data_IF_217695553791
#
_entry.id   IF_217695553791
#
_cell.length_a   1.000
_cell.length_b   1.000
_cell.length_c   1.000
_cell.angle_alpha   90.00
_cell.angle_beta   90.00
_cell.angle_gamma   90.00
#
_symmetry.space_group_name_H-M   'P 1'
#
loop_
_entity.id
_entity.type
_entity.pdbx_description
1 polymer ?
#
# COMPACT_ATOMS: atom_id res chain seq x y z
N UNK A 1 40.43 -3.07 -75.44
CA UNK A 1 39.59 -1.87 -75.73
C UNK A 1 38.59 -1.85 -74.50
N UNK A 2 38.53 -0.96 -73.93
CA UNK A 2 37.48 -0.52 -73.11
C UNK A 2 36.25 -1.25 -72.63
N UNK A 3 36.23 -0.42 -71.71
CA UNK A 3 34.34 -0.22 -70.72
C UNK A 3 33.83 -1.44 -69.78
N UNK A 4 33.86 -1.54 -68.45
CA UNK A 4 32.81 -0.79 -67.57
C UNK A 4 31.57 -1.09 -68.24
N UNK A 5 30.83 -2.24 -67.35
CA UNK A 5 30.05 -1.46 -65.99
C UNK A 5 28.34 -2.33 -65.91
N UNK A 6 28.27 -2.45 -64.71
CA UNK A 6 26.76 -2.23 -64.70
C UNK A 6 25.53 -3.56 -64.06
N UNK A 7 26.01 -3.36 -62.47
CA UNK A 7 24.53 -3.53 -61.75
C UNK A 7 23.44 -5.12 -61.81
N UNK A 8 22.99 -5.67 -60.78
CA UNK A 8 21.94 -5.56 -60.00
C UNK A 8 21.89 -6.39 -58.43
N UNK A 9 21.09 -6.17 -57.69
CA UNK A 9 21.35 -5.94 -56.65
C UNK A 9 20.14 -7.42 -55.74
N UNK A 10 19.70 -8.05 -54.47
CA UNK A 10 20.17 -8.80 -53.34
C UNK A 10 19.64 -9.63 -53.22
N UNK A 11 20.13 -11.01 -52.83
CA UNK A 11 19.37 -11.55 -51.75
C UNK A 11 20.57 -12.71 -50.70
N UNK A 12 19.96 -12.03 -49.23
CA UNK A 12 19.53 -13.13 -48.36
C UNK A 12 20.29 -13.96 -47.88
N UNK A 13 21.42 -14.89 -47.02
CA UNK A 13 20.84 -15.56 -45.72
C UNK A 13 21.89 -15.26 -44.26
N UNK A 14 20.71 -15.30 -43.51
CA UNK A 14 21.31 -15.38 -42.01
C UNK A 14 21.85 -16.74 -41.53
N UNK A 15 22.93 -16.54 -40.42
CA UNK A 15 22.72 -17.27 -39.07
C UNK A 15 23.90 -16.44 -37.94
N UNK A 16 23.24 -16.24 -37.30
CA UNK A 16 24.21 -16.37 -35.76
C UNK A 16 25.35 -16.85 -35.07
N UNK A 17 26.01 -15.64 -34.75
CA UNK A 17 27.38 -16.28 -33.52
C UNK A 17 26.92 -16.17 -32.07
N UNK A 18 27.01 -17.18 -32.01
CA UNK A 18 26.49 -17.75 -30.49
C UNK A 18 28.16 -17.31 -29.54
N UNK A 19 28.33 -16.56 -28.96
CA UNK A 19 29.61 -16.55 -28.34
C UNK A 19 28.91 -17.01 -26.59
N UNK A 20 29.51 -18.12 -26.01
CA UNK A 20 29.37 -18.66 -24.92
C UNK A 20 29.93 -17.55 -23.58
N UNK A 21 28.99 -17.49 -22.64
CA UNK A 21 30.00 -16.97 -21.55
C UNK A 21 30.53 -17.89 -20.33
N UNK A 22 31.38 -17.76 -20.37
CA UNK A 22 32.36 -17.78 -19.16
C UNK A 22 32.36 -17.71 -17.63
N UNK A 23 32.07 -19.11 -17.30
CA UNK A 23 32.17 -18.75 -15.63
C UNK A 23 33.36 -18.73 -14.61
N UNK A 24 33.47 -17.90 -13.96
CA UNK A 24 34.60 -17.78 -12.91
C UNK A 24 34.00 -18.00 -11.68
N UNK A 25 34.62 -18.82 -10.79
CA UNK A 25 34.83 -18.96 -9.38
C UNK A 25 35.27 -17.82 -8.66
N UNK A 26 35.25 -17.36 -7.97
CA UNK A 26 35.70 -16.36 -7.15
C UNK A 26 34.64 -16.27 -5.41
N UNK A 27 34.80 -16.94 -4.65
CA UNK A 27 35.74 -17.24 -2.99
C UNK A 27 34.55 -16.15 -2.48
N UNK A 28 34.58 -16.58 -1.32
CA UNK A 28 33.31 -16.10 0.18
C UNK A 28 34.14 -14.90 0.70
N UNK A 29 33.51 -14.10 0.70
CA UNK A 29 33.58 -13.26 2.12
C UNK A 29 32.62 -13.01 2.83
N UNK A 30 32.61 -13.15 3.62
CA UNK A 30 31.60 -12.75 5.08
C UNK A 30 31.35 -11.25 4.81
N UNK A 31 30.61 -10.64 4.84
CA UNK A 31 30.54 -9.06 5.23
C UNK A 31 28.67 -9.18 5.90
N UNK A 32 29.48 -8.35 7.19
CA UNK A 32 28.17 -7.86 7.60
C UNK A 32 26.67 -7.75 7.54
N UNK A 33 25.52 -8.24 8.10
CA UNK A 33 24.54 -8.26 8.23
C UNK A 33 23.88 -7.04 8.65
N UNK A 34 23.51 -6.13 7.34
CA UNK A 34 22.91 -4.90 7.48
C UNK A 34 21.80 -4.76 6.34
N UNK A 35 20.57 -4.41 7.03
CA UNK A 35 19.57 -3.38 6.97
C UNK A 35 19.54 -3.43 5.92
N UNK A 36 18.83 -4.32 4.82
CA UNK A 36 18.02 -3.77 3.19
C UNK A 36 16.52 -4.22 3.20
N UNK A 37 16.00 -3.83 3.44
CA UNK A 37 14.16 -3.76 2.70
C UNK A 37 13.31 -2.94 3.79
N UNK A 38 12.97 -1.55 3.40
CA UNK A 38 11.90 -1.16 4.11
C UNK A 38 12.24 0.61 2.95
N UNK A 39 12.39 0.38 1.32
CA UNK A 39 12.66 1.72 0.98
C UNK A 39 11.46 2.11 0.01
N UNK A 40 10.64 1.21 -0.77
CA UNK A 40 9.88 2.05 -1.26
C UNK A 40 8.40 2.72 -0.80
N UNK A 41 7.83 1.68 -0.05
CA UNK A 41 6.91 2.06 0.90
C UNK A 41 6.56 3.47 1.59
N UNK A 42 7.75 3.84 2.43
CA UNK A 42 8.40 5.13 3.15
C UNK A 42 7.85 6.47 2.08
N UNK A 43 8.91 6.19 1.12
CA UNK A 43 8.59 7.12 0.30
C UNK A 43 7.34 7.21 0.12
N UNK A 44 6.43 6.40 -0.57
CA UNK A 44 5.04 6.99 -1.06
C UNK A 44 4.27 7.26 -0.39
N UNK A 45 4.49 7.33 1.03
CA UNK A 45 3.77 7.43 2.03
C UNK A 45 3.65 8.87 2.52
N UNK A 46 5.22 9.12 2.81
CA UNK A 46 5.69 10.83 2.90
C UNK A 46 5.16 11.74 1.54
N UNK A 47 5.41 11.37 0.14
CA UNK A 47 4.97 12.22 -0.83
C UNK A 47 3.29 11.72 -0.91
N UNK A 48 2.61 11.42 -0.53
CA UNK A 48 1.02 10.96 -0.06
C UNK A 48 0.24 12.01 0.64
N UNK A 49 1.16 11.89 2.11
CA UNK A 49 0.45 12.96 3.04
C UNK A 49 0.99 14.24 3.31
N UNK A 50 2.60 14.27 2.69
CA UNK A 50 3.21 15.59 2.56
C UNK A 50 3.97 16.00 3.76
N UNK A 51 4.14 14.96 4.23
CA UNK A 51 4.87 14.52 6.09
C UNK A 51 6.37 14.67 5.58
N UNK A 52 7.21 14.75 6.62
CA UNK A 52 8.45 15.05 7.15
C UNK A 52 9.23 13.64 7.39
N UNK A 53 10.31 13.34 7.46
CA UNK A 53 10.92 12.17 8.33
C UNK A 53 10.63 12.55 10.20
N UNK A 54 10.94 13.61 10.26
CA UNK A 54 10.85 13.77 11.80
C UNK A 54 9.45 13.72 12.18
N UNK A 55 8.13 14.01 11.43
CA UNK A 55 6.77 14.10 11.62
C UNK A 55 6.29 12.59 11.83
N UNK A 56 7.07 11.81 10.80
CA UNK A 56 7.14 10.60 11.09
C UNK A 56 7.18 9.69 12.31
N UNK A 57 8.99 10.22 12.56
CA UNK A 57 9.17 9.30 13.84
C UNK A 57 8.30 9.70 14.98
N UNK A 58 8.39 11.18 15.37
CA UNK A 58 7.25 11.48 16.25
C UNK A 58 5.95 11.49 16.74
N UNK A 59 5.36 11.06 15.44
CA UNK A 59 3.54 10.63 15.29
C UNK A 59 3.61 8.93 15.29
N UNK A 60 3.38 8.25 16.29
CA UNK A 60 2.91 6.87 16.26
C UNK A 60 2.22 6.52 15.66
N UNK A 61 0.75 6.67 14.94
CA UNK A 61 0.13 6.45 13.77
C UNK A 61 1.34 6.54 12.81
N UNK A 62 1.76 7.78 12.23
CA UNK A 62 2.25 7.82 10.55
C UNK A 62 3.43 7.00 10.69
N UNK A 63 3.82 6.94 12.08
CA UNK A 63 5.30 5.78 11.99
C UNK A 63 4.60 4.03 11.87
N UNK A 64 3.77 4.03 12.38
CA UNK A 64 2.87 2.83 12.40
C UNK A 64 2.45 2.79 10.75
N UNK A 65 1.85 3.62 10.31
CA UNK A 65 1.29 3.19 8.77
C UNK A 65 2.58 3.57 7.88
N UNK A 66 3.62 4.44 8.22
CA UNK A 66 4.61 4.14 7.30
C UNK A 66 5.82 2.79 6.97
N UNK A 67 5.69 1.93 8.44
CA UNK A 67 6.07 0.76 8.15
C UNK A 67 5.27 -0.47 8.02
N UNK A 68 3.59 -0.13 7.85
CA UNK A 68 3.05 -1.40 7.26
C UNK A 68 2.53 -0.69 5.64
N UNK A 69 3.34 0.27 5.11
CA UNK A 69 2.90 0.94 3.59
C UNK A 69 3.41 -0.35 2.52
N UNK A 70 2.07 -0.37 2.03
CA UNK A 70 2.82 -1.63 0.63
C UNK A 70 2.58 -3.00 1.25
N UNK A 71 1.99 -3.10 2.31
CA UNK A 71 1.77 -4.68 2.79
C UNK A 71 0.89 -5.04 1.96
N UNK A 72 1.02 -6.36 0.77
CA UNK A 72 -0.30 -6.76 0.12
C UNK A 72 -1.40 -7.37 0.90
N UNK A 73 -2.53 -7.27 0.00
CA UNK A 73 -3.80 -7.67 1.10
C UNK A 73 -3.77 -9.07 0.91
N UNK A 74 -4.16 -9.45 1.73
CA UNK A 74 -4.42 -11.00 1.57
C UNK A 74 -6.25 -11.14 2.73
N UNK A 75 -7.23 -11.59 2.19
CA UNK A 75 -8.31 -11.95 2.87
C UNK A 75 -7.91 -12.78 3.97
N UNK A 76 -8.69 -12.36 5.32
CA UNK A 76 -8.23 -12.55 6.49
C UNK A 76 -6.97 -12.72 6.92
N UNK A 77 -6.42 -11.87 6.54
CA UNK A 77 -4.89 -12.03 6.92
C UNK A 77 -4.78 -10.67 7.81
N UNK A 78 -3.42 -11.43 8.84
CA UNK A 78 -2.97 -10.20 10.27
C UNK A 78 -1.62 -10.02 10.31
N UNK A 79 -1.05 -10.07 9.30
CA UNK A 79 0.53 -10.08 9.19
C UNK A 79 1.19 -9.07 8.03
N UNK A 80 2.41 -9.27 8.06
CA UNK A 80 3.57 -8.19 7.19
C UNK A 80 3.33 -9.10 5.62
N UNK A 81 3.46 -10.04 5.49
CA UNK A 81 3.44 -10.75 4.59
C UNK A 81 1.41 -10.45 4.05
N UNK A 82 0.86 -10.10 4.47
CA UNK A 82 -1.30 -10.43 3.89
C UNK A 82 -1.96 -9.49 4.81
N UNK A 83 -2.11 -8.82 4.48
CA UNK A 83 -3.39 -8.34 5.49
C UNK A 83 -4.71 -7.40 4.92
N UNK A 84 -5.71 -8.11 5.92
CA UNK A 84 -7.05 -7.17 5.26
C UNK A 84 -7.64 -6.28 5.75
N UNK A 85 -8.14 -5.33 5.24
CA UNK A 85 -8.51 -3.58 5.65
C UNK A 85 -9.03 -3.74 7.31
N UNK A 86 -10.01 -4.72 7.84
CA UNK A 86 -10.37 -4.95 9.00
C UNK A 86 -9.08 -5.29 10.47
N UNK A 87 -8.24 -5.83 9.71
CA UNK A 87 -7.16 -6.80 10.39
C UNK A 87 -5.60 -5.68 10.54
N UNK A 88 -5.99 -4.50 9.57
CA UNK A 88 -5.06 -3.85 9.22
C UNK A 88 -5.26 -2.38 10.43
N UNK A 89 -6.77 -2.35 9.98
CA UNK A 89 -7.47 -1.43 11.54
C UNK A 89 -6.97 -2.04 12.59
N UNK A 90 -7.60 -2.94 13.50
CA UNK A 90 -7.01 -4.00 14.31
C UNK A 90 -5.62 -3.83 14.81
N UNK A 91 -4.79 -3.54 14.08
CA UNK A 91 -2.92 -3.61 14.50
C UNK A 91 -3.11 -2.29 14.69
N UNK A 92 -3.55 -1.27 14.02
CA UNK A 92 -3.43 -0.21 13.95
C UNK A 92 -3.61 0.07 15.45
N UNK A 93 -5.00 -0.06 16.00
CA UNK A 93 -5.61 0.78 17.10
C UNK A 93 -4.96 0.36 18.23
N UNK A 94 -4.43 -1.27 18.31
CA UNK A 94 -4.04 -1.95 18.95
C UNK A 94 -2.28 -1.10 19.50
N UNK A 95 -1.79 -0.91 18.64
CA UNK A 95 -0.50 -0.46 18.22
C UNK A 95 -0.06 0.82 18.81
N UNK A 96 -0.92 1.83 18.53
CA UNK A 96 -1.21 3.06 18.41
C UNK A 96 -1.84 3.43 19.76
N UNK A 97 -3.35 3.18 19.73
CA UNK A 97 -4.04 3.26 20.75
C UNK A 97 -4.52 2.73 21.96
N UNK A 98 -4.22 0.95 22.37
CA UNK A 98 -4.16 0.13 22.96
C UNK A 98 -5.42 -0.27 23.24
N UNK A 99 -6.14 -0.22 22.06
CA UNK A 99 -7.65 -0.65 22.00
C UNK A 99 -7.94 -1.52 20.95
N UNK A 100 -8.52 -2.64 21.78
CA UNK A 100 -9.14 -4.17 20.99
C UNK A 100 -10.22 -3.57 20.11
N UNK A 101 -10.31 -4.53 18.99
CA UNK A 101 -11.60 -4.68 18.07
C UNK A 101 -12.12 -5.69 17.46
N UNK A 102 -13.33 -5.81 17.21
CA UNK A 102 -13.49 -7.29 16.91
C UNK A 102 -13.15 -7.26 15.13
N UNK A 103 -13.05 -8.40 14.42
CA UNK A 103 -12.54 -8.77 13.86
C UNK A 103 -12.77 -8.11 12.49
N UNK A 104 -13.96 -8.19 12.12
CA UNK A 104 -14.93 -7.68 10.66
C UNK A 104 -15.34 -6.18 11.00
N UNK A 105 -15.49 -5.99 9.73
CA UNK A 105 -15.24 -4.01 9.31
C UNK A 105 -16.80 -3.96 10.04
N UNK A 106 -17.55 -4.55 9.49
CA UNK A 106 -19.24 -4.54 10.27
C UNK A 106 -19.18 -4.42 11.71
N UNK A 107 -18.62 -5.39 12.33
CA UNK A 107 -18.72 -5.39 13.82
C UNK A 107 -18.24 -4.38 14.34
N UNK A 108 -16.70 -3.80 13.73
CA UNK A 108 -16.05 -2.38 14.06
C UNK A 108 -16.98 -1.36 13.96
N UNK A 109 -17.69 -0.98 12.88
CA UNK A 109 -18.58 -0.11 12.39
C UNK A 109 -20.06 -0.02 13.88
N UNK A 110 -20.74 -0.98 14.13
CA UNK A 110 -21.44 -1.38 15.36
C UNK A 110 -20.92 -0.87 17.07
N UNK A 111 -19.19 -0.66 17.24
CA UNK A 111 -18.34 -0.73 18.18
C UNK A 111 -18.37 0.91 18.10
N UNK A 112 -18.58 1.61 17.13
CA UNK A 112 -18.50 3.69 16.68
C UNK A 112 -19.65 4.14 16.90
N UNK A 113 -19.36 5.52 17.92
CA UNK A 113 -20.28 6.19 17.49
C UNK A 113 -20.49 6.62 15.89
N UNK A 114 -21.23 7.18 15.14
CA UNK A 114 -21.12 7.77 14.12
C UNK A 114 -20.84 9.04 14.00
N UNK A 115 -20.29 9.62 12.99
CA UNK A 115 -19.54 10.92 13.20
C UNK A 115 -20.73 11.71 12.12
N UNK A 116 -21.07 12.79 11.41
CA UNK A 116 -21.14 13.47 10.26
C UNK A 116 -19.57 13.55 9.87
N UNK A 117 -19.55 14.02 8.29
CA UNK A 117 -17.55 13.99 7.54
C UNK A 117 -17.08 15.08 8.13
N UNK A 118 -17.94 16.18 8.27
CA UNK A 118 -17.38 17.65 8.78
C UNK A 118 -16.29 17.61 10.27
N UNK A 119 -16.64 16.10 11.41
CA UNK A 119 -16.53 16.14 12.13
C UNK A 119 -15.53 14.92 12.45
N UNK A 120 -14.64 14.14 11.75
CA UNK A 120 -14.47 13.26 11.44
C UNK A 120 -12.55 14.39 11.75
N UNK A 121 -12.11 13.43 12.86
CA UNK A 121 -10.63 14.18 13.32
C UNK A 121 -9.67 12.78 12.79
N UNK A 122 -8.27 12.66 12.86
CA UNK A 122 -7.14 11.90 12.49
C UNK A 122 -7.26 10.86 13.87
N UNK A 123 -7.18 9.45 13.23
CA UNK A 123 -7.80 8.44 14.21
C UNK A 123 -8.99 8.21 13.99
N UNK A 124 -10.14 8.62 13.70
CA UNK A 124 -11.56 8.40 13.69
C UNK A 124 -11.85 7.17 12.21
N UNK A 125 -12.74 5.82 12.06
CA UNK A 125 -12.89 4.63 11.19
C UNK A 125 -13.39 5.84 10.08
N UNK A 126 -13.29 5.59 9.00
CA UNK A 126 -13.94 5.32 7.74
C UNK A 126 -14.54 4.09 7.25
N UNK A 127 -16.05 3.92 6.87
CA UNK A 127 -16.36 2.56 6.16
C UNK A 127 -17.28 2.91 5.13
N UNK A 128 -16.80 1.90 4.28
CA UNK A 128 -17.57 1.68 2.92
C UNK A 128 -18.32 0.46 3.05
N UNK A 129 -19.07 0.44 1.90
CA UNK A 129 -20.02 -0.28 1.38
C UNK A 129 -20.40 -0.78 -0.21
N UNK A 130 -18.32 -1.42 -0.49
CA UNK A 130 -18.20 -1.56 -2.23
C UNK A 130 -19.09 -3.09 -1.79
N UNK A 131 -19.88 -2.48 -3.21
CA UNK A 131 -20.50 -3.28 -4.32
C UNK A 131 -21.54 -4.10 -3.05
N UNK A 132 -22.07 -3.59 -1.69
CA UNK A 132 -22.92 -4.27 -1.45
C UNK A 132 -23.92 -3.64 -0.57
N UNK A 133 -24.89 -4.18 -0.04
CA UNK A 133 -25.51 -3.34 1.07
C UNK A 133 -25.20 -3.36 2.65
N UNK A 134 -23.97 -3.82 2.88
CA UNK A 134 -23.83 -4.02 4.43
C UNK A 134 -22.13 -3.63 4.41
N UNK A 135 -21.55 -2.60 5.51
CA UNK A 135 -20.45 -2.53 5.38
C UNK A 135 -19.55 -3.77 5.31
N UNK A 136 -18.66 -3.37 4.44
CA UNK A 136 -17.82 -4.69 3.65
C UNK A 136 -15.80 -3.83 3.53
N UNK A 137 -15.94 -2.82 3.86
CA UNK A 137 -14.27 -2.15 4.30
C UNK A 137 -14.44 -1.03 5.23
N UNK A 138 -12.73 -0.82 5.69
CA UNK A 138 -12.91 0.38 6.81
C UNK A 138 -11.20 0.78 6.61
N UNK A 139 -11.41 2.06 6.73
CA UNK A 139 -9.99 2.85 6.67
C UNK A 139 -10.08 3.51 8.19
N UNK A 140 -8.94 4.43 8.42
CA UNK A 140 -8.20 4.97 9.56
C UNK A 140 -8.34 6.84 8.82
N UNK A 141 -8.64 7.62 9.08
CA UNK A 141 -8.80 8.61 8.40
C UNK A 141 -7.35 9.15 9.30
N UNK A 142 -7.03 10.18 8.59
CA UNK A 142 -5.82 10.95 8.47
C UNK A 142 -5.85 12.67 8.75
N UNK A 143 -5.92 13.07 7.77
CA UNK A 143 -6.09 14.69 7.15
C UNK A 143 -6.40 15.09 5.74
N UNK A 144 -6.86 15.87 5.67
CA UNK A 144 -7.40 16.51 4.12
C UNK A 144 -7.78 15.54 3.08
N UNK A 145 -9.00 14.79 3.89
CA UNK A 145 -10.12 13.81 3.16
C UNK A 145 -9.52 12.61 3.39
N UNK A 146 -8.17 12.25 3.57
CA UNK A 146 -7.60 11.11 3.68
C UNK A 146 -7.37 10.32 4.28
N UNK A 147 -7.41 9.21 3.93
CA UNK A 147 -7.45 7.72 4.98
C UNK A 147 -6.53 6.69 4.48
N UNK A 148 -5.84 6.17 5.38
CA UNK A 148 -4.98 5.09 5.64
C UNK A 148 -5.71 3.40 5.38
N UNK A 149 -5.68 2.61 4.44
CA UNK A 149 -6.76 1.47 4.33
C UNK A 149 -5.66 0.28 3.26
N UNK A 150 -6.13 -1.06 3.85
CA UNK A 150 -5.84 -2.52 2.76
C UNK A 150 -6.70 -2.25 2.15
N UNK A 151 -6.04 -1.96 0.57
CA UNK A 151 -7.03 -2.12 -0.69
C UNK A 151 -6.44 -3.13 -1.39
N UNK A 152 -7.88 -3.70 -1.92
CA UNK A 152 -7.80 -5.53 -2.48
C UNK A 152 -6.11 -5.42 -3.64
N UNK A 153 -6.32 -4.64 -4.46
CA UNK A 153 -5.09 -4.73 -5.61
C UNK A 153 -3.70 -4.30 -5.33
N UNK A 154 -3.75 -2.84 -4.09
CA UNK A 154 -2.62 -2.64 -3.83
C UNK A 154 -2.01 -2.67 -2.56
N UNK A 155 -3.19 -3.47 -1.52
CA UNK A 155 -1.92 -4.05 0.06
C UNK A 155 -2.65 -2.43 0.64
N UNK A 156 -1.33 -1.82 1.71
CA UNK A 156 -1.53 -0.84 2.38
C UNK A 156 -1.28 0.29 1.84
N UNK A 157 -1.99 1.52 1.59
CA UNK A 157 -1.84 2.75 1.22
C UNK A 157 -3.11 4.01 1.76
N UNK A 158 -2.83 4.96 1.53
CA UNK A 158 -3.51 5.85 1.68
C UNK A 158 -4.03 6.56 0.16
N UNK A 159 -5.42 6.64 0.53
CA UNK A 159 -6.16 7.28 -0.45
C UNK A 159 -7.06 8.81 -0.38
N UNK A 160 -7.95 9.35 -0.90
CA UNK A 160 -8.26 10.40 -0.76
C UNK A 160 -9.93 9.99 -0.93
N UNK A 161 -11.16 10.33 0.04
CA UNK A 161 -12.67 10.65 -0.23
C UNK A 161 -13.36 11.03 -1.31
N UNK A 162 -12.35 11.83 -1.77
CA UNK A 162 -12.09 12.74 -3.12
C UNK A 162 -12.31 12.52 -4.21
N UNK A 163 -11.43 11.01 -4.12
CA UNK A 163 -11.65 10.73 -5.24
C UNK A 163 -12.88 9.19 -6.01
N UNK A 164 -13.22 9.38 -7.16
CA UNK A 164 -14.63 8.70 -7.67
C UNK A 164 -15.06 7.50 -7.29
N UNK A 165 -14.00 6.86 -6.93
CA UNK A 165 -14.74 5.39 -6.42
C UNK A 165 -14.42 5.41 -5.48
N UNK A 166 -14.18 6.17 -3.95
CA UNK A 166 -14.05 5.95 -2.71
C UNK A 166 -15.36 7.09 -2.48
N UNK A 167 -15.56 8.53 -3.29
CA UNK A 167 -16.80 9.37 -2.84
C UNK A 167 -18.12 8.40 -3.32
N UNK A 168 -17.84 7.64 -4.19
CA UNK A 168 -19.10 6.85 -4.43
C UNK A 168 -19.33 5.61 -3.71
N UNK A 169 -18.72 5.08 -2.61
CA UNK A 169 -18.76 3.84 -1.86
C UNK A 169 -18.80 3.98 -0.61
N UNK A 170 -18.12 5.35 0.36
CA UNK A 170 -18.26 6.08 1.77
C UNK A 170 -20.03 5.92 2.08
N UNK A 171 -20.03 5.31 3.26
CA UNK A 171 -20.93 5.30 3.84
C UNK A 171 -21.41 6.00 5.11
N UNK A 172 -20.20 6.10 6.28
CA UNK A 172 -20.78 6.50 7.13
C UNK A 172 -18.36 6.49 7.83
N UNK A 173 -18.59 7.86 9.06
CA UNK A 173 -17.59 7.74 9.68
C UNK A 173 -17.83 7.65 10.82
N UNK A 174 -16.86 7.07 11.62
CA UNK A 174 -17.25 6.82 13.24
C UNK A 174 -15.95 6.88 14.31
N UNK A 175 -16.25 7.28 15.56
CA UNK A 175 -15.15 7.51 16.47
C UNK A 175 -15.56 6.28 17.47
N UNK A 176 -14.51 5.34 17.42
CA UNK A 176 -14.65 3.97 18.28
C UNK A 176 -14.98 4.56 19.93
N UNK A 177 -16.14 3.70 20.13
CA UNK A 177 -16.58 4.12 22.07
C UNK A 177 -15.40 3.54 22.77
N UNK A 178 -15.40 4.29 23.69
CA UNK A 178 -14.60 4.34 24.81
C UNK A 178 -15.17 3.16 25.87
N UNK A 179 -14.71 1.92 25.69
CA UNK A 179 -15.11 1.04 26.67
C UNK A 179 -14.03 0.63 28.05
#
# INVERSE_FOLDING_TARGET
>A
MRFSGIKIIPVFCILLIGYGCRHKKDSVKTVTKQKVEVKSGSAAFKEKMGVSNKEIKDNKLYSFINEWYGTPYKYGGCEKSGVDCSCFTINLFDKVYGKKMPRTAGEIYKECEKLSIDSVKEGDLIFFKINSNSITHVGVYLRDKKFVHASTTRGVLVNSLSETYYSKYFYSAGKLKHK
#
